data_IF_928204383358
#
_entry.id   IF_928204383358
#
_cell.length_a   1.000
_cell.length_b   1.000
_cell.length_c   1.000
_cell.angle_alpha   90.00
_cell.angle_beta   90.00
_cell.angle_gamma   90.00
#
_symmetry.space_group_name_H-M   'P 1'
#
loop_
_entity.id
_entity.type
_entity.pdbx_description
1 polymer ?
#
# COMPACT_ATOMS: atom_id res chain seq x y z
N UNK A 1 -26.84 -5.73 -53.91
CA UNK A 1 -25.81 -5.72 -52.81
C UNK A 1 -25.27 -4.79 -52.58
N UNK A 2 -25.42 -4.45 -51.47
CA UNK A 2 -24.45 -3.07 -50.75
C UNK A 2 -24.95 -3.35 -49.62
N UNK A 3 -23.95 -3.74 -48.59
CA UNK A 3 -24.41 -4.18 -47.03
C UNK A 3 -23.75 -2.60 -46.58
N UNK A 4 -24.35 -1.93 -45.33
CA UNK A 4 -24.06 -0.79 -44.88
C UNK A 4 -22.93 -1.08 -44.00
N UNK A 5 -21.82 -0.32 -44.21
CA UNK A 5 -20.84 -0.61 -43.37
C UNK A 5 -21.04 -0.27 -41.71
N UNK A 6 -20.22 -1.27 -40.90
CA UNK A 6 -20.47 -1.19 -39.71
C UNK A 6 -20.51 0.28 -38.84
N UNK A 7 -21.12 0.46 -38.00
CA UNK A 7 -21.10 1.91 -37.06
C UNK A 7 -19.95 1.78 -36.38
N UNK A 8 -19.06 2.48 -36.68
CA UNK A 8 -17.55 2.87 -35.87
C UNK A 8 -18.37 3.33 -34.75
N UNK A 9 -18.76 2.85 -33.39
CA UNK A 9 -18.93 3.17 -32.15
C UNK A 9 -17.55 3.76 -31.38
N UNK A 10 -17.22 4.66 -30.94
CA UNK A 10 -16.43 5.31 -30.49
C UNK A 10 -16.33 4.53 -29.22
N UNK A 11 -15.77 3.36 -28.53
CA UNK A 11 -15.72 3.28 -27.41
C UNK A 11 -14.60 4.26 -26.57
N UNK A 12 -15.48 5.02 -26.16
CA UNK A 12 -14.31 6.55 -25.68
C UNK A 12 -12.94 5.58 -24.55
N UNK A 13 -12.47 6.32 -24.63
CA UNK A 13 -11.20 5.70 -24.15
C UNK A 13 -11.26 6.19 -22.38
N UNK A 14 -12.35 6.40 -21.71
CA UNK A 14 -12.29 6.16 -19.97
C UNK A 14 -12.17 4.89 -20.00
N UNK A 15 -10.99 4.16 -20.56
CA UNK A 15 -10.15 3.54 -20.07
C UNK A 15 -9.82 4.43 -18.69
N UNK A 16 -10.45 4.13 -17.45
CA UNK A 16 -10.23 4.36 -16.44
C UNK A 16 -8.95 4.13 -15.79
N UNK A 17 -7.59 4.05 -16.66
CA UNK A 17 -6.55 4.11 -16.06
C UNK A 17 -6.90 3.97 -14.40
N UNK A 18 -7.32 3.40 -13.44
CA UNK A 18 -7.29 3.16 -12.04
C UNK A 18 -6.06 3.93 -11.92
N UNK A 19 -5.75 4.96 -11.45
CA UNK A 19 -4.59 5.84 -11.53
C UNK A 19 -3.64 5.11 -10.10
N UNK A 20 -2.72 4.50 -10.86
CA UNK A 20 -2.09 3.27 -9.73
C UNK A 20 -1.41 4.22 -8.49
N UNK A 21 -1.75 4.24 -7.60
CA UNK A 21 -1.28 4.59 -6.45
C UNK A 21 0.02 3.81 -5.71
N UNK A 22 0.91 4.82 -5.78
CA UNK A 22 2.74 4.23 -5.15
C UNK A 22 2.40 4.72 -4.03
N UNK A 23 2.67 3.54 -3.15
CA UNK A 23 3.22 3.67 -1.70
C UNK A 23 4.31 3.47 -1.33
N UNK A 24 5.14 4.19 -0.62
CA UNK A 24 6.43 3.93 -0.09
C UNK A 24 5.96 3.75 1.62
N UNK A 25 6.59 2.79 2.26
CA UNK A 25 6.68 2.44 3.38
C UNK A 25 7.87 2.33 4.41
N UNK A 26 8.22 2.88 5.70
CA UNK A 26 8.89 3.29 6.22
C UNK A 26 9.45 2.40 7.48
N UNK A 27 9.87 2.06 7.77
CA UNK A 27 9.97 1.56 9.61
C UNK A 27 11.42 2.25 10.13
N UNK A 28 11.18 3.04 10.81
CA UNK A 28 12.10 4.01 11.97
C UNK A 28 12.35 3.02 13.03
N UNK A 29 13.30 2.53 13.67
CA UNK A 29 13.64 1.86 15.02
C UNK A 29 14.66 2.45 15.52
N UNK A 30 13.82 3.55 16.51
CA UNK A 30 14.51 4.09 17.62
C UNK A 30 14.57 3.44 18.83
N UNK A 31 14.93 3.77 19.86
CA UNK A 31 15.49 3.32 21.13
C UNK A 31 13.90 3.64 22.23
N UNK A 32 13.68 4.76 22.36
CA UNK A 32 12.13 5.22 23.20
C UNK A 32 11.19 4.91 21.99
N UNK A 33 11.15 4.28 20.90
CA UNK A 33 10.29 3.92 20.06
C UNK A 33 10.22 3.55 18.73
N UNK A 34 9.28 2.75 18.39
CA UNK A 34 9.38 2.49 16.68
C UNK A 34 8.11 3.01 16.32
N UNK A 35 8.54 3.48 14.61
CA UNK A 35 7.13 4.02 13.93
C UNK A 35 6.93 3.56 12.30
N UNK A 36 6.43 3.52 11.49
CA UNK A 36 5.93 3.17 10.57
C UNK A 36 5.20 4.82 9.88
N UNK A 37 6.56 4.93 8.75
CA UNK A 37 5.63 6.10 8.25
C UNK A 37 5.50 5.10 6.37
N UNK A 38 3.66 6.11 6.28
CA UNK A 38 3.52 5.43 5.04
C UNK A 38 3.41 7.30 3.98
N UNK A 39 4.20 6.65 2.65
CA UNK A 39 3.93 7.97 1.77
C UNK A 39 3.17 7.09 0.84
N UNK A 40 1.76 8.07 -0.06
CA UNK A 40 1.44 7.82 -0.89
C UNK A 40 2.41 9.19 -2.33
N UNK A 41 2.01 8.36 -3.01
CA UNK A 41 2.59 9.31 -4.18
C UNK A 41 2.00 8.68 -5.91
N UNK A 42 2.39 9.75 -6.37
CA UNK A 42 1.52 9.46 -8.08
C UNK A 42 3.17 9.51 -8.93
N UNK A 43 3.19 8.70 -9.78
CA UNK A 43 4.19 9.39 -11.02
C UNK A 43 3.43 9.26 -11.86
N UNK A 44 3.58 10.80 -12.68
CA UNK A 44 3.20 11.25 -13.83
C UNK A 44 3.90 10.37 -15.22
N UNK A 45 3.42 9.31 -15.86
CA UNK A 45 3.45 9.16 -17.15
C UNK A 45 3.74 10.37 -17.82
N UNK A 46 4.52 10.52 -19.03
CA UNK A 46 5.16 11.34 -19.96
C UNK A 46 6.50 12.37 -19.73
N UNK A 47 6.99 12.22 -20.66
CA UNK A 47 8.75 12.96 -19.99
C UNK A 47 9.50 13.29 -18.74
N UNK A 48 9.66 12.04 -18.26
CA UNK A 48 10.61 12.18 -16.91
C UNK A 48 10.40 12.92 -15.85
N UNK A 49 9.41 12.57 -14.84
CA UNK A 49 9.36 12.88 -13.61
C UNK A 49 10.91 12.66 -12.98
N UNK A 50 11.72 13.21 -12.84
CA UNK A 50 12.73 13.51 -11.87
C UNK A 50 12.12 13.31 -10.85
N UNK A 51 11.52 13.91 -10.14
CA UNK A 51 10.87 13.47 -8.71
C UNK A 51 9.24 13.23 -8.33
N UNK A 52 9.39 12.59 -7.21
CA UNK A 52 7.82 11.94 -6.94
C UNK A 52 6.77 12.86 -6.42
N UNK A 53 5.63 13.21 -7.17
CA UNK A 53 4.89 13.80 -6.11
C UNK A 53 4.20 13.23 -4.98
N UNK A 54 4.44 13.72 -3.90
CA UNK A 54 4.10 13.46 -2.87
C UNK A 54 2.63 13.85 -2.47
N UNK A 55 1.56 12.75 -1.44
CA UNK A 55 0.60 12.95 -1.42
C UNK A 55 0.44 12.80 -0.01
N UNK A 56 0.25 14.47 0.16
CA UNK A 56 0.23 14.44 2.29
C UNK A 56 -1.02 14.81 2.57
N UNK A 57 -1.20 14.65 3.72
CA UNK A 57 -0.13 14.51 5.17
C UNK A 57 -0.18 12.97 4.88
N UNK A 58 0.63 12.48 5.26
CA UNK A 58 1.67 11.23 5.11
C UNK A 58 1.02 10.39 6.78
N UNK A 59 0.89 9.07 6.20
CA UNK A 59 0.49 8.06 7.35
C UNK A 59 1.25 7.79 8.60
N UNK A 60 1.40 8.20 10.04
CA UNK A 60 1.92 7.71 10.62
C UNK A 60 1.67 7.11 12.23
N UNK A 61 2.56 5.82 12.59
CA UNK A 61 2.06 5.31 13.66
C UNK A 61 2.80 4.46 14.45
N UNK A 62 3.03 5.02 15.64
CA UNK A 62 4.24 4.33 16.71
C UNK A 62 4.15 3.24 17.56
N UNK A 63 4.82 2.66 18.33
CA UNK A 63 4.64 1.71 18.99
C UNK A 63 6.22 1.48 20.23
N UNK A 64 5.81 1.58 21.57
CA UNK A 64 6.89 2.11 21.99
C UNK A 64 6.73 0.25 23.51
N UNK A 65 7.83 0.01 23.69
CA UNK A 65 9.58 0.70 24.08
C UNK A 65 9.85 0.33 21.59
N UNK A 66 11.05 0.94 21.75
CA UNK A 66 11.92 1.00 20.34
C UNK A 66 12.69 -0.24 19.96
N UNK A 67 12.65 -0.68 18.65
CA UNK A 67 13.94 -1.60 18.76
C UNK A 67 14.90 -2.17 19.14
N UNK A 68 15.93 -1.10 19.73
CA UNK A 68 16.74 -1.48 20.29
C UNK A 68 16.98 -1.90 21.95
N UNK A 69 15.82 -1.39 22.28
CA UNK A 69 15.26 -2.10 23.59
C UNK A 69 14.77 -3.86 23.63
N UNK A 70 15.35 -4.53 22.61
CA UNK A 70 14.51 -6.13 22.16
C UNK A 70 16.33 -6.75 21.93
N UNK A 71 17.45 -6.18 22.58
CA UNK A 71 18.78 -6.39 21.86
C UNK A 71 18.71 -7.96 22.21
N UNK A 72 19.40 -8.82 21.67
CA UNK A 72 19.69 -10.05 22.34
C UNK A 72 18.33 -10.73 21.88
N UNK A 73 17.30 -10.40 22.00
CA UNK A 73 15.51 -10.84 21.44
C UNK A 73 14.88 -10.70 20.13
N UNK A 74 15.45 -11.10 19.46
CA UNK A 74 15.20 -10.62 17.96
C UNK A 74 13.60 -11.31 17.86
N UNK A 75 12.97 -12.15 18.15
CA UNK A 75 11.67 -13.11 18.34
C UNK A 75 10.51 -11.97 18.71
N UNK A 76 11.50 -11.36 20.22
CA UNK A 76 10.41 -10.32 21.00
C UNK A 76 10.22 -8.47 19.70
N UNK A 77 11.48 -8.36 19.34
CA UNK A 77 11.30 -7.15 18.06
C UNK A 77 10.34 -7.67 17.14
N UNK A 78 10.25 -8.75 16.68
CA UNK A 78 9.48 -9.19 15.44
C UNK A 78 7.71 -9.24 15.81
N UNK A 79 7.69 -9.49 16.93
CA UNK A 79 6.64 -9.37 17.73
C UNK A 79 6.03 -8.07 17.93
N UNK A 80 7.13 -7.44 18.16
CA UNK A 80 6.88 -5.95 19.17
C UNK A 80 6.41 -4.62 17.49
N UNK A 81 6.96 -5.24 15.96
CA UNK A 81 6.22 -4.30 14.87
C UNK A 81 5.41 -4.59 14.32
N UNK A 82 4.66 -5.93 14.84
CA UNK A 82 3.54 -6.41 14.26
C UNK A 82 2.51 -5.58 13.80
N UNK A 83 2.00 -4.56 15.30
CA UNK A 83 0.92 -3.28 14.69
C UNK A 83 1.29 -2.77 13.73
N UNK A 84 3.05 -2.29 13.87
CA UNK A 84 3.26 -1.33 12.80
C UNK A 84 3.24 -1.60 11.44
N UNK A 85 3.24 -3.13 10.96
CA UNK A 85 3.16 -3.46 9.60
C UNK A 85 1.33 -3.84 9.57
N UNK A 86 0.53 -3.94 10.33
CA UNK A 86 -0.95 -4.12 10.29
C UNK A 86 -1.48 -3.00 9.87
N UNK A 87 -0.80 -1.58 10.52
CA UNK A 87 -1.44 -0.85 10.30
C UNK A 87 -0.92 0.12 8.84
N UNK A 88 -0.06 -0.49 8.43
CA UNK A 88 0.38 -0.59 7.22
C UNK A 88 -0.24 -0.99 5.84
N UNK A 89 -0.43 -2.56 6.31
CA UNK A 89 -1.65 -2.98 5.61
C UNK A 89 -2.30 -3.01 5.10
N UNK A 90 -3.04 -2.17 6.25
CA UNK A 90 -4.83 -1.63 6.17
C UNK A 90 -4.86 -0.32 5.22
N UNK A 91 -3.59 0.49 5.69
CA UNK A 91 -3.58 1.58 4.50
C UNK A 91 -2.86 1.67 2.90
N UNK A 92 -2.24 0.51 2.69
CA UNK A 92 -2.02 0.40 1.81
C UNK A 92 -2.82 -0.63 0.53
N UNK A 93 -3.42 -1.75 1.39
CA UNK A 93 -4.57 -2.67 0.54
C UNK A 93 -6.03 -1.69 0.74
N UNK A 94 -6.52 -1.00 1.52
CA UNK A 94 -7.56 -0.74 1.43
C UNK A 94 -7.62 0.11 0.02
N UNK A 95 -6.36 0.78 -0.03
CA UNK A 95 -6.76 1.66 -1.82
C UNK A 95 -6.70 0.75 -2.94
N UNK A 96 -6.10 -0.62 -2.62
CA UNK A 96 -6.13 -1.23 -4.36
C UNK A 96 -7.28 -2.42 -4.49
N UNK A 97 -8.41 -2.38 -3.19
CA UNK A 97 -9.05 -3.32 -3.64
C UNK A 97 -10.64 -2.39 -3.86
N UNK A 98 -9.87 -2.27 -5.36
CA UNK A 98 -10.74 -2.25 -6.65
C UNK A 98 -10.75 -3.73 -7.41
N UNK A 99 -12.28 -4.80 -6.95
CA UNK A 99 -12.05 -6.02 -6.93
C UNK A 99 -11.21 -7.45 -6.85
N UNK A 100 -10.17 -7.53 -5.76
CA UNK A 100 -9.76 -8.24 -4.78
C UNK A 100 -10.82 -9.52 -4.18
N UNK A 101 -11.24 -10.47 -4.47
CA UNK A 101 -12.11 -11.36 -4.22
C UNK A 101 -10.84 -11.87 -3.23
N UNK A 102 -10.60 -11.55 -1.56
CA UNK A 102 -9.87 -11.94 -0.42
C UNK A 102 -11.17 -13.29 -0.49
N UNK A 103 -10.52 -14.37 -0.65
CA UNK A 103 -10.91 -15.88 -0.21
C UNK A 103 -9.96 -15.87 1.27
N UNK A 104 -10.23 -15.06 2.70
CA UNK A 104 -9.32 -15.51 3.72
C UNK A 104 -9.84 -17.26 4.13
N UNK A 105 -8.54 -17.95 3.87
CA UNK A 105 -8.12 -19.04 3.99
C UNK A 105 -7.19 -18.84 5.14
N UNK A 106 -7.66 -18.47 6.08
CA UNK A 106 -7.02 -18.99 7.17
C UNK A 106 -7.39 -20.35 8.02
N UNK A 107 -6.13 -21.32 7.95
CA UNK A 107 -6.31 -22.44 8.73
C UNK A 107 -6.90 -22.52 9.77
N UNK A 108 -8.28 -22.53 10.83
CA UNK A 108 -8.68 -22.54 11.88
C UNK A 108 -8.04 -24.02 12.06
N UNK A 109 -7.16 -24.45 12.48
CA UNK A 109 -7.13 -26.30 13.80
C UNK A 109 -7.34 -25.58 14.59
N UNK A 110 -8.91 -26.33 14.48
CA UNK A 110 -9.61 -27.12 16.43
C UNK A 110 -10.06 -28.08 15.93
N UNK A 111 -9.52 -29.17 17.43
CA UNK A 111 -9.67 -29.76 17.22
C UNK A 111 -10.88 -31.15 16.84
#
# INVERSE_FOLDING_TARGET
>A
MAKPRHSDTPHSSLQRQFLKAHYSVYLDGGSSGSRVHIFQYNNRQGDRPTYAQLILPEKVFAVEPGLSSYAGRPAMAATSILPLLEFAYQHVSALICGCANISSAIPSSCA
#
